data_IF_806430077186
#
_entry.id   IF_806430077186
#
_cell.length_a   1.000
_cell.length_b   1.000
_cell.length_c   1.000
_cell.angle_alpha   90.00
_cell.angle_beta   90.00
_cell.angle_gamma   90.00
#
_symmetry.space_group_name_H-M   'P 1'
#
loop_
_entity.id
_entity.type
_entity.pdbx_description
1 polymer ?
#
# COMPACT_ATOMS: atom_id res chain seq x y z
N UNK A 1 8.29 -2.13 -12.89
CA UNK A 1 9.63 -2.51 -11.98
C UNK A 1 8.86 -2.47 -10.39
N UNK A 2 8.20 -1.21 -9.94
CA UNK A 2 7.77 -1.10 -8.97
C UNK A 2 6.87 -1.85 -7.84
N UNK A 3 5.96 -2.57 -8.87
CA UNK A 3 5.19 -3.60 -8.10
C UNK A 3 6.29 -4.99 -7.85
N UNK A 4 6.99 -5.24 -8.58
CA UNK A 4 7.21 -6.15 -8.45
C UNK A 4 9.09 -5.94 -6.86
N UNK A 5 9.33 -4.71 -6.72
CA UNK A 5 10.29 -3.94 -6.11
C UNK A 5 8.84 -4.06 -4.45
N UNK A 6 7.87 -3.84 -4.48
CA UNK A 6 6.92 -3.92 -2.95
C UNK A 6 6.51 -5.00 -2.80
N UNK A 7 6.82 -6.28 -3.87
CA UNK A 7 6.39 -7.79 -3.33
C UNK A 7 7.93 -8.13 -2.76
N UNK A 8 8.76 -7.53 -3.24
CA UNK A 8 10.45 -7.82 -2.72
C UNK A 8 10.78 -7.28 -1.49
N UNK A 9 9.91 -5.86 -1.07
CA UNK A 9 10.16 -4.96 0.24
C UNK A 9 9.24 -5.90 1.07
N UNK A 10 7.73 -6.26 0.80
CA UNK A 10 7.30 -7.24 2.17
C UNK A 10 8.06 -8.62 2.17
N UNK A 11 8.72 -9.43 1.57
CA UNK A 11 9.08 -10.43 1.42
C UNK A 11 11.01 -10.31 2.25
N UNK A 12 11.30 -9.24 2.07
CA UNK A 12 12.60 -9.00 2.70
C UNK A 12 12.20 -8.72 3.76
N UNK A 13 11.47 -7.71 4.24
CA UNK A 13 10.74 -7.31 5.83
C UNK A 13 10.37 -8.83 6.56
N UNK A 14 9.38 -9.55 6.19
CA UNK A 14 8.76 -10.61 6.51
C UNK A 14 9.81 -12.03 7.06
N UNK A 15 10.49 -12.26 5.94
CA UNK A 15 11.44 -13.35 6.22
C UNK A 15 12.56 -13.30 6.94
N UNK A 16 13.22 -11.69 6.57
CA UNK A 16 14.55 -11.41 7.17
C UNK A 16 14.92 -10.41 8.21
N UNK A 17 13.47 -9.42 8.51
CA UNK A 17 13.90 -8.09 9.45
C UNK A 17 13.01 -8.64 10.40
N UNK A 18 11.82 -9.14 9.95
CA UNK A 18 10.63 -9.27 11.23
C UNK A 18 11.41 -10.47 12.42
N UNK A 19 11.96 -11.58 11.96
CA UNK A 19 12.47 -12.75 12.76
C UNK A 19 13.27 -12.16 13.85
N UNK A 20 14.27 -11.80 13.05
CA UNK A 20 15.64 -11.03 14.24
C UNK A 20 15.04 -9.95 14.87
N UNK A 21 14.18 -8.86 14.53
CA UNK A 21 13.84 -7.61 15.37
C UNK A 21 12.74 -8.46 16.21
N UNK A 22 11.90 -9.63 16.47
CA UNK A 22 11.32 -10.37 17.41
C UNK A 22 12.08 -10.74 18.01
N UNK A 23 13.34 -11.49 17.67
CA UNK A 23 14.11 -12.07 18.89
C UNK A 23 14.66 -10.89 19.94
N UNK A 24 15.36 -10.01 19.21
CA UNK A 24 15.88 -9.04 19.71
C UNK A 24 15.20 -8.30 21.10
N UNK A 25 13.98 -8.03 20.67
CA UNK A 25 13.10 -7.38 21.54
C UNK A 25 12.37 -8.44 22.68
N UNK A 26 12.55 -9.91 22.13
CA UNK A 26 11.76 -11.05 23.29
C UNK A 26 12.86 -10.39 24.14
N UNK A 27 14.35 -10.66 23.63
CA UNK A 27 15.67 -10.60 24.64
C UNK A 27 15.68 -9.20 25.70
N UNK A 28 15.18 -8.27 25.02
CA UNK A 28 15.23 -6.65 25.71
C UNK A 28 14.19 -6.74 26.68
N UNK A 29 12.90 -7.38 26.39
CA UNK A 29 11.75 -7.66 26.99
C UNK A 29 11.60 -8.30 28.54
N UNK A 30 12.79 -9.43 28.58
CA UNK A 30 12.84 -10.19 29.65
C UNK A 30 13.07 -9.99 31.21
N UNK A 31 13.22 -8.31 31.46
CA UNK A 31 13.77 -7.84 32.38
C UNK A 31 12.26 -7.32 33.00
N UNK A 32 11.09 -6.44 31.73
CA UNK A 32 9.83 -5.99 31.52
C UNK A 32 8.82 -6.90 30.75
N UNK A 33 8.13 -7.91 31.14
CA UNK A 33 7.39 -8.49 30.11
C UNK A 33 5.88 -8.01 30.65
N UNK A 34 5.38 -7.18 31.43
CA UNK A 34 4.50 -6.42 31.55
C UNK A 34 4.61 -4.91 30.38
N UNK A 35 6.19 -4.99 30.03
CA UNK A 35 5.75 -3.52 28.84
C UNK A 35 5.43 -4.06 27.68
N UNK A 36 5.20 -5.30 27.49
CA UNK A 36 5.30 -5.67 25.64
C UNK A 36 4.23 -5.08 25.22
N UNK A 37 3.03 -5.43 25.64
CA UNK A 37 1.77 -4.35 24.52
C UNK A 37 2.05 -3.29 24.93
N UNK A 38 2.73 -2.28 25.49
CA UNK A 38 2.89 -0.67 25.95
C UNK A 38 3.93 -0.83 24.79
N UNK A 39 4.87 -1.50 25.02
CA UNK A 39 5.77 -1.32 23.61
C UNK A 39 5.30 -1.23 22.45
N UNK A 40 4.63 -2.65 22.10
CA UNK A 40 3.77 -2.45 20.64
C UNK A 40 3.03 -1.47 20.11
N UNK A 41 2.31 -1.10 21.03
CA UNK A 41 1.31 0.03 20.92
C UNK A 41 2.18 1.55 20.76
N UNK A 42 3.12 1.91 21.28
CA UNK A 42 3.54 3.08 21.47
C UNK A 42 4.41 2.87 19.65
N UNK A 43 5.02 2.08 19.29
CA UNK A 43 6.16 1.84 18.28
C UNK A 43 4.80 1.60 16.57
N UNK A 44 3.53 1.10 17.15
CA UNK A 44 2.50 1.55 16.36
C UNK A 44 2.04 2.59 16.14
N UNK A 45 1.67 3.44 17.52
CA UNK A 45 1.10 4.69 17.31
C UNK A 45 2.53 5.72 16.21
N UNK A 46 3.46 5.34 16.62
CA UNK A 46 4.58 6.15 16.28
C UNK A 46 4.65 5.66 14.49
N UNK A 47 4.60 4.49 14.37
CA UNK A 47 5.18 3.97 13.03
C UNK A 47 3.93 4.43 12.13
N UNK A 48 2.71 4.35 12.30
CA UNK A 48 1.33 4.16 11.68
C UNK A 48 1.25 6.20 11.01
N UNK A 49 2.02 7.03 11.85
CA UNK A 49 1.68 8.30 11.30
C UNK A 49 2.47 8.52 9.72
N UNK A 50 3.69 8.20 9.67
CA UNK A 50 4.71 8.44 8.34
C UNK A 50 4.55 6.86 7.56
N UNK A 51 3.75 6.23 7.56
CA UNK A 51 3.71 5.25 6.60
C UNK A 51 2.26 4.98 5.86
N UNK A 52 2.39 5.63 4.69
CA UNK A 52 1.28 5.60 3.92
C UNK A 52 0.82 3.78 3.54
N UNK A 53 -0.27 4.11 2.69
CA UNK A 53 -0.92 2.41 2.69
C UNK A 53 -0.31 1.90 1.13
N UNK A 54 0.65 2.68 0.55
CA UNK A 54 1.49 1.94 -0.28
C UNK A 54 3.26 1.59 0.44
N UNK A 55 3.06 2.17 1.36
CA UNK A 55 4.43 1.86 2.34
C UNK A 55 5.48 2.95 1.88
N UNK A 56 4.82 4.11 1.36
CA UNK A 56 6.12 5.33 1.15
C UNK A 56 6.12 6.00 2.55
N UNK A 57 7.44 6.90 2.66
CA UNK A 57 7.96 7.43 4.03
C UNK A 57 7.45 9.07 3.90
N UNK A 58 6.66 9.51 4.47
CA UNK A 58 6.51 10.87 4.77
C UNK A 58 5.52 11.07 5.75
N UNK A 59 5.23 12.63 6.19
CA UNK A 59 4.15 12.73 6.69
C UNK A 59 2.20 12.68 6.09
N UNK A 60 2.20 11.29 6.66
CA UNK A 60 1.35 10.83 5.89
C UNK A 60 -0.53 11.53 7.09
N UNK A 61 -0.24 11.50 8.64
CA UNK A 61 -1.28 11.85 9.34
C UNK A 61 -0.30 12.76 10.42
N UNK A 62 -0.73 13.88 10.71
CA UNK A 62 -0.50 14.39 11.38
C UNK A 62 -1.77 14.95 12.68
N UNK A 63 -1.92 14.55 13.52
CA UNK A 63 -3.08 14.94 14.26
C UNK A 63 -2.88 16.70 14.65
N UNK A 64 -4.10 17.40 14.34
CA UNK A 64 -3.95 19.15 14.64
C UNK A 64 -3.59 19.14 16.05
N UNK A 65 -3.68 18.81 16.97
CA UNK A 65 -3.37 18.56 18.29
C UNK A 65 -1.79 18.28 18.87
N UNK A 66 -1.39 17.51 17.93
CA UNK A 66 -0.10 17.23 17.75
C UNK A 66 1.18 18.66 17.51
N UNK A 67 1.75 19.24 18.43
CA UNK A 67 2.76 20.22 17.98
C UNK A 67 4.08 19.18 17.19
N UNK A 68 3.54 18.28 16.40
CA UNK A 68 4.91 17.92 15.63
C UNK A 68 5.55 19.48 15.14
N UNK A 69 6.43 19.42 15.25
CA UNK A 69 7.41 21.01 15.39
C UNK A 69 7.61 20.91 13.77
N UNK A 70 6.17 21.61 12.94
CA UNK A 70 6.54 22.52 11.71
C UNK A 70 7.10 23.57 12.40
N UNK A 71 8.64 23.30 11.77
CA UNK A 71 9.80 24.69 11.60
C UNK A 71 8.86 25.51 10.90
N UNK A 72 8.01 26.52 11.63
CA UNK A 72 7.12 27.45 11.32
C UNK A 72 8.15 28.29 10.26
N UNK A 73 8.58 28.47 9.19
CA UNK A 73 9.00 29.12 8.17
C UNK A 73 7.56 29.23 7.79
N UNK A 74 7.70 31.05 8.58
CA UNK A 74 6.40 31.97 7.74
C UNK A 74 5.35 31.72 7.15
N UNK A 75 4.24 31.85 7.52
CA UNK A 75 2.75 32.37 7.22
C UNK A 75 2.12 31.74 5.21
N UNK A 76 3.38 31.41 4.43
CA UNK A 76 2.79 31.01 2.85
C UNK A 76 2.68 29.56 2.78
N UNK A 77 1.38 29.28 2.92
CA UNK A 77 1.27 27.58 2.62
C UNK A 77 2.39 27.49 1.46
N UNK A 78 2.75 27.42 0.38
CA UNK A 78 3.50 27.13 -0.53
C UNK A 78 4.94 26.74 -0.01
N UNK A 79 5.55 27.51 1.15
CA UNK A 79 7.22 27.32 2.14
C UNK A 79 6.85 25.84 2.52
N UNK A 80 5.43 25.88 3.60
CA UNK A 80 5.38 24.41 4.11
C UNK A 80 5.01 23.18 3.13
N UNK A 81 4.58 23.33 1.77
CA UNK A 81 4.53 22.38 1.11
C UNK A 81 5.57 21.88 0.67
N UNK A 82 6.25 23.02 0.10
CA UNK A 82 7.97 22.70 -0.48
C UNK A 82 8.61 21.95 0.68
N UNK A 83 8.81 22.19 1.89
CA UNK A 83 9.49 21.16 2.75
C UNK A 83 9.39 20.15 3.10
N UNK A 84 7.75 20.21 3.21
CA UNK A 84 7.12 18.64 3.28
C UNK A 84 7.84 17.52 2.21
N UNK A 85 7.68 17.99 0.71
CA UNK A 85 7.79 17.63 -0.22
C UNK A 85 10.06 17.44 -0.34
N UNK A 86 10.64 18.66 0.00
CA UNK A 86 12.03 18.31 -0.36
C UNK A 86 12.80 16.84 -0.53
N UNK A 87 11.98 16.55 0.56
CA UNK A 87 13.06 15.18 1.29
C UNK A 87 11.98 13.74 -0.07
N UNK A 88 11.29 14.11 -0.37
CA UNK A 88 10.63 13.09 -1.50
C UNK A 88 11.43 13.25 -2.51
N UNK A 89 11.03 12.39 -3.37
CA UNK A 89 11.05 11.42 -4.49
C UNK A 89 9.84 11.12 -5.27
N UNK A 90 9.09 11.91 -6.13
CA UNK A 90 8.15 11.57 -6.40
C UNK A 90 8.42 10.23 -7.53
N UNK A 91 8.00 9.20 -7.51
CA UNK A 91 7.99 8.14 -8.46
C UNK A 91 6.33 7.77 -9.02
N UNK A 92 5.89 7.96 -10.44
CA UNK A 92 4.75 7.76 -11.00
C UNK A 92 4.51 6.22 -11.14
N UNK A 93 3.72 5.46 -10.44
CA UNK A 93 3.52 4.14 -10.24
C UNK A 93 2.47 4.09 -11.77
N UNK A 94 2.44 2.76 -11.84
CA UNK A 94 1.19 2.15 -12.48
C UNK A 94 0.46 1.65 -11.72
N UNK A 95 -1.18 1.98 -12.25
CA UNK A 95 -2.24 1.11 -12.12
C UNK A 95 -1.91 0.21 -11.33
N UNK A 96 -2.51 -0.05 -9.89
CA UNK A 96 -2.68 -1.32 -9.37
C UNK A 96 -4.33 -2.35 -9.25
N UNK A 97 -4.17 -3.01 -11.07
CA UNK A 97 -5.37 -3.68 -11.00
C UNK A 97 -5.24 -4.64 -10.00
N UNK A 98 -6.47 -4.66 -8.84
CA UNK A 98 -6.68 -5.38 -8.20
C UNK A 98 -8.02 -6.01 -9.50
N UNK A 99 -8.72 -7.63 -8.64
CA UNK A 99 -9.27 -8.32 -9.13
C UNK A 99 -11.07 -7.36 -8.81
N UNK A 100 -11.36 -6.82 -9.74
CA UNK A 100 -12.85 -6.06 -9.74
C UNK A 100 -14.02 -6.65 -10.42
N UNK A 101 -14.95 -6.64 -9.41
CA UNK A 101 -16.86 -6.79 -10.45
C UNK A 101 -16.94 -5.34 -10.37
N UNK A 102 -17.68 -5.46 -11.76
CA UNK A 102 -18.06 -4.84 -12.23
C UNK A 102 -19.61 -5.15 -13.23
N UNK A 103 -20.78 -4.23 -12.46
CA UNK A 103 -21.85 -4.04 -12.84
C UNK A 103 -22.28 -3.13 -14.18
N UNK A 104 -23.08 -3.03 -15.23
CA UNK A 104 -22.98 -2.67 -16.40
C UNK A 104 -24.54 -3.27 -17.12
N UNK A 105 -24.97 -2.59 -17.46
CA UNK A 105 -26.55 -2.73 -18.21
C UNK A 105 -26.95 -3.93 -17.79
N UNK A 106 -27.15 -4.38 -16.53
CA UNK A 106 -27.74 -5.85 -16.22
C UNK A 106 -26.86 -6.72 -16.03
N UNK A 107 -25.51 -6.53 -16.90
CA UNK A 107 -24.83 -7.57 -16.96
C UNK A 107 -23.62 -7.76 -15.88
N UNK A 108 -23.31 -8.39 -14.75
CA UNK A 108 -21.92 -8.78 -14.43
C UNK A 108 -20.92 -9.66 -14.39
N UNK A 109 -19.70 -8.34 -14.69
CA UNK A 109 -18.17 -8.52 -14.98
C UNK A 109 -17.63 -9.15 -14.06
N UNK A 110 -16.68 -9.87 -14.20
CA UNK A 110 -15.30 -10.18 -13.05
C UNK A 110 -14.05 -10.12 -14.05
N UNK A 111 -13.16 -8.98 -13.24
CA UNK A 111 -12.14 -9.23 -14.62
C UNK A 111 -10.64 -9.74 -13.21
N UNK A 112 -10.32 -10.49 -13.52
CA UNK A 112 -9.02 -11.46 -12.88
C UNK A 112 -7.96 -11.16 -13.45
N UNK A 113 -7.41 -10.68 -12.47
CA UNK A 113 -5.58 -10.25 -12.42
C UNK A 113 -4.84 -10.72 -11.95
N UNK A 114 -5.34 -12.29 -11.83
CA UNK A 114 -4.43 -12.90 -11.21
C UNK A 114 -2.70 -13.50 -11.97
N UNK A 115 -3.25 -13.80 -13.24
CA UNK A 115 -1.75 -13.62 -14.02
C UNK A 115 -1.32 -12.52 -14.69
N UNK A 116 -1.48 -11.44 -14.28
CA UNK A 116 -1.42 -10.36 -14.59
C UNK A 116 0.25 -9.78 -13.89
N UNK A 117 1.14 -10.15 -14.99
CA UNK A 117 2.65 -10.00 -14.46
C UNK A 117 2.54 -8.00 -15.18
N UNK A 118 3.19 -7.75 -13.70
CA UNK A 118 3.34 -6.15 -14.22
C UNK A 118 4.38 -5.90 -14.80
N UNK A 119 4.30 -4.70 -15.20
CA UNK A 119 5.94 -4.50 -16.14
C UNK A 119 7.12 -4.52 -15.47
N UNK A 120 8.06 -4.76 -16.20
CA UNK A 120 9.65 -4.63 -15.77
C UNK A 120 10.31 -3.34 -15.15
N UNK A 121 10.44 -2.22 -16.69
CA UNK A 121 10.84 -1.11 -16.55
C UNK A 121 9.94 -0.60 -16.95
N UNK A 122 9.81 0.96 -17.43
CA UNK A 122 8.79 1.79 -17.73
C UNK A 122 8.62 1.95 -19.18
N UNK A 123 7.83 1.44 -19.31
CA UNK A 123 7.29 0.66 -20.37
C UNK A 123 5.53 1.66 -20.54
N UNK A 124 5.39 1.94 -21.75
CA UNK A 124 4.20 2.03 -22.05
C UNK A 124 3.09 0.86 -22.47
N UNK A 125 2.84 -0.28 -21.32
CA UNK A 125 1.59 -1.23 -22.23
C UNK A 125 0.21 -1.29 -21.70
N UNK A 126 -0.47 -1.35 -22.65
CA UNK A 126 -1.91 -1.34 -22.87
C UNK A 126 -2.18 -2.81 -21.92
N UNK A 127 -3.57 -2.65 -21.68
CA UNK A 127 -4.16 -3.86 -21.07
C UNK A 127 -5.31 -4.29 -21.57
N UNK A 128 -5.03 -5.77 -21.83
CA UNK A 128 -5.77 -6.79 -22.85
C UNK A 128 -6.66 -7.41 -21.91
N UNK A 129 -7.77 -7.94 -22.92
CA UNK A 129 -9.09 -8.62 -22.18
C UNK A 129 -8.84 -9.87 -22.85
N UNK A 130 -9.58 -11.02 -22.52
CA UNK A 130 -9.65 -12.46 -22.71
C UNK A 130 -10.88 -13.01 -22.28
N UNK A 131 -11.85 -13.06 -22.40
CA UNK A 131 -13.08 -13.71 -22.05
C UNK A 131 -12.50 -15.61 -21.67
N UNK A 132 -12.75 -15.69 -20.80
CA UNK A 132 -12.30 -16.79 -19.66
C UNK A 132 -13.90 -17.36 -20.25
N UNK A 133 -14.39 -17.94 -19.34
CA UNK A 133 -15.77 -18.20 -19.00
C UNK A 133 -17.10 -17.39 -18.19
N UNK A 134 -17.95 -18.13 -18.37
CA UNK A 134 -19.23 -18.02 -17.91
C UNK A 134 -19.38 -18.61 -16.73
N UNK A 135 -19.50 -17.98 -15.50
CA UNK A 135 -20.13 -19.08 -14.13
C UNK A 135 -21.38 -18.16 -13.61
N UNK A 136 -21.95 -19.27 -13.18
CA UNK A 136 -23.38 -19.30 -12.31
C UNK A 136 -22.83 -18.19 -10.87
N UNK A 137 -23.72 -17.25 -10.37
CA UNK A 137 -23.57 -16.51 -9.93
C UNK A 137 -23.07 -16.95 -8.30
N UNK A 138 -23.49 -18.27 -8.32
CA UNK A 138 -23.77 -18.76 -6.65
C UNK A 138 -21.94 -19.27 -6.23
N UNK A 139 -21.28 -19.47 -7.08
CA UNK A 139 -19.89 -20.20 -7.02
C UNK A 139 -19.14 -19.16 -6.58
N UNK A 140 -19.28 -18.11 -6.79
CA UNK A 140 -17.68 -17.40 -6.19
C UNK A 140 -18.90 -17.31 -4.50
N UNK A 141 -16.88 -17.52 -3.44
CA UNK A 141 -17.84 -17.60 -1.92
C UNK A 141 -17.48 -15.87 -1.58
N UNK A 142 -17.54 -14.84 -2.27
CA UNK A 142 -17.60 -13.66 -2.17
C UNK A 142 -18.50 -12.42 -2.60
N UNK A 143 -20.02 -13.32 -3.27
CA UNK A 143 -20.84 -13.01 -3.94
C UNK A 143 -21.92 -12.75 -2.93
N UNK A 144 -21.94 -11.83 -1.91
CA UNK A 144 -22.85 -11.57 -1.11
C UNK A 144 -22.92 -10.17 -0.97
N UNK A 145 -23.89 -9.78 -1.99
CA UNK A 145 -23.71 -8.03 -1.43
C UNK A 145 -24.40 -7.58 -2.52
N UNK A 146 -25.71 -7.24 -2.67
CA UNK A 146 -26.76 -6.01 -3.07
C UNK A 146 -27.11 -5.97 -4.90
N UNK A 147 -27.88 -7.35 -5.23
CA UNK A 147 -29.06 -7.02 -5.96
C UNK A 147 -30.34 -8.12 -5.85
N UNK A 148 -31.26 -7.89 -5.84
CA UNK A 148 -32.39 -8.86 -5.52
C UNK A 148 -32.75 -9.32 -7.02
N UNK A 149 -31.90 -9.05 -8.11
CA UNK A 149 -32.25 -9.66 -9.85
C UNK A 149 -31.39 -10.38 -9.97
N UNK A 150 -32.57 -11.68 -10.82
CA UNK A 150 -31.73 -12.74 -11.36
C UNK A 150 -30.77 -11.91 -12.78
N UNK A 151 -29.09 -12.18 -12.03
CA UNK A 151 -28.46 -11.97 -13.47
C UNK A 151 -28.33 -13.26 -14.14
N UNK A 152 -28.01 -13.33 -15.58
CA UNK A 152 -27.78 -14.43 -16.53
C UNK A 152 -26.25 -14.98 -16.21
N UNK A 153 -25.46 -14.70 -15.25
CA UNK A 153 -24.29 -15.61 -14.96
C UNK A 153 -23.41 -14.29 -14.81
N UNK A 154 -21.82 -14.86 -13.81
CA UNK A 154 -20.87 -13.71 -14.24
C UNK A 154 -19.98 -13.76 -15.21
N UNK A 155 -19.83 -13.48 -16.04
CA UNK A 155 -18.28 -12.85 -16.90
C UNK A 155 -17.00 -13.11 -16.38
N UNK A 156 -16.42 -13.96 -16.41
CA UNK A 156 -15.34 -13.44 -15.92
C UNK A 156 -14.35 -13.47 -16.88
N UNK A 157 -13.65 -12.16 -17.20
CA UNK A 157 -12.59 -11.65 -18.24
C UNK A 157 -10.88 -11.87 -17.22
N UNK A 158 -9.72 -12.61 -17.86
CA UNK A 158 -8.50 -12.56 -18.01
C UNK A 158 -8.10 -11.29 -18.16
N UNK A 159 -7.00 -10.55 -17.34
CA UNK A 159 -6.59 -9.11 -17.37
C UNK A 159 -4.56 -9.64 -17.55
N UNK A 160 -4.52 -8.82 -18.92
CA UNK A 160 -3.38 -9.23 -19.22
C UNK A 160 -2.19 -8.05 -19.59
N UNK A 161 -0.95 -7.46 -19.35
CA UNK A 161 -0.27 -6.39 -20.34
C UNK A 161 -0.52 -6.90 -21.74
N UNK A 162 -0.55 -5.74 -22.90
CA UNK A 162 -0.09 -6.29 -24.00
C UNK A 162 1.29 -6.68 -24.32
N UNK A 163 1.76 -8.27 -24.85
CA UNK A 163 2.62 -7.97 -25.52
C UNK A 163 2.98 -8.24 -26.62
N UNK A 164 3.93 -7.76 -27.63
CA UNK A 164 4.11 -7.86 -28.69
C UNK A 164 3.21 -7.06 -29.92
N UNK A 165 2.17 -6.37 -29.44
CA UNK A 165 1.12 -5.37 -29.74
C UNK A 165 0.13 -6.37 -30.42
N UNK A 166 -0.23 -7.35 -29.32
CA UNK A 166 -2.18 -8.20 -28.96
C UNK A 166 -2.46 -7.02 -28.20
N UNK A 167 -3.75 -6.83 -29.23
CA UNK A 167 -5.11 -5.79 -28.90
C UNK A 167 -5.97 -6.52 -28.61
N UNK A 168 -7.06 -6.10 -27.86
CA UNK A 168 -8.02 -6.54 -27.23
C UNK A 168 -8.97 -6.69 -28.53
N UNK A 169 -9.10 -8.13 -28.86
CA UNK A 169 -10.34 -8.23 -30.38
C UNK A 169 -11.91 -8.37 -29.56
N UNK A 170 -12.31 -7.01 -29.38
CA UNK A 170 -13.35 -6.91 -28.88
C UNK A 170 -14.32 -7.84 -30.16
N UNK A 171 -14.45 -8.33 -31.27
CA UNK A 171 -14.94 -8.64 -32.49
C UNK A 171 -14.93 -10.24 -32.06
N UNK A 172 -13.82 -10.95 -31.41
CA UNK A 172 -13.64 -12.35 -31.12
C UNK A 172 -14.37 -11.87 -30.07
N UNK A 173 -14.14 -11.98 -28.80
CA UNK A 173 -14.99 -11.95 -27.36
C UNK A 173 -16.66 -11.70 -27.32
N UNK A 174 -16.89 -11.09 -28.27
CA UNK A 174 -18.80 -10.97 -28.29
C UNK A 174 -18.67 -12.54 -29.30
N UNK A 175 -18.11 -12.51 -30.28
CA UNK A 175 -18.56 -14.38 -30.71
C UNK A 175 -18.55 -15.04 -30.04
N UNK A 176 -17.80 -15.05 -28.52
CA UNK A 176 -17.55 -16.49 -27.62
C UNK A 176 -18.57 -16.08 -26.85
N UNK A 177 -18.72 -15.01 -26.20
CA UNK A 177 -20.00 -14.77 -25.63
C UNK A 177 -21.37 -15.13 -26.49
N UNK A 178 -21.76 -14.62 -27.94
CA UNK A 178 -22.86 -15.50 -28.61
C UNK A 178 -22.55 -17.10 -28.76
N UNK A 179 -21.74 -17.19 -28.40
CA UNK A 179 -21.72 -19.33 -28.00
C UNK A 179 -22.35 -19.19 -26.79
N UNK A 180 -21.81 -18.40 -25.67
CA UNK A 180 -22.49 -18.62 -24.34
C UNK A 180 -23.72 -18.22 -24.22
N UNK A 181 -24.91 -18.01 -25.35
CA UNK A 181 -26.37 -17.72 -25.53
C UNK A 181 -26.55 -16.34 -25.43
N UNK A 182 -25.56 -15.45 -25.40
CA UNK A 182 -25.92 -14.32 -24.24
C UNK A 182 -25.28 -12.81 -25.93
N UNK A 183 -26.35 -12.34 -26.10
CA UNK A 183 -25.87 -10.92 -26.72
C UNK A 183 -25.72 -9.60 -26.20
N UNK A 184 -24.44 -9.41 -25.54
CA UNK A 184 -24.02 -7.84 -25.38
C UNK A 184 -23.61 -7.28 -25.87
N UNK A 185 -23.63 -6.12 -26.58
CA UNK A 185 -23.15 -5.18 -27.37
C UNK A 185 -21.98 -4.67 -26.82
N UNK A 186 -21.41 -3.93 -28.00
CA UNK A 186 -19.78 -3.69 -28.07
C UNK A 186 -19.61 -2.20 -26.70
N UNK A 187 -20.30 -2.02 -26.86
CA UNK A 187 -20.64 -0.23 -25.97
C UNK A 187 -20.98 -0.89 -24.44
N UNK A 188 -21.44 -1.87 -23.93
CA UNK A 188 -21.60 -2.30 -23.17
C UNK A 188 -20.33 -2.83 -22.17
N UNK A 189 -19.49 -3.23 -22.96
CA UNK A 189 -18.05 -4.10 -22.38
C UNK A 189 -17.46 -2.79 -22.48
N UNK A 190 -17.15 -2.21 -23.59
CA UNK A 190 -16.16 -0.74 -23.33
C UNK A 190 -16.54 -0.44 -22.45
N UNK A 191 -17.81 0.13 -21.87
CA UNK A 191 -18.24 0.46 -20.35
C UNK A 191 -17.42 0.04 -19.19
N UNK A 192 -17.49 -1.54 -19.09
CA UNK A 192 -17.05 -2.58 -18.30
C UNK A 192 -15.53 -2.47 -17.97
N UNK A 193 -14.83 -2.40 -19.43
CA UNK A 193 -13.45 -1.78 -19.63
C UNK A 193 -12.88 -0.58 -19.00
N UNK A 194 -13.74 0.70 -18.67
CA UNK A 194 -13.26 1.96 -18.92
C UNK A 194 -14.01 1.79 -17.04
N UNK A 195 -14.62 1.25 -16.59
CA UNK A 195 -14.90 1.50 -15.26
C UNK A 195 -13.88 0.39 -14.75
N UNK A 196 -13.10 -0.78 -15.22
CA UNK A 196 -12.28 -1.43 -15.25
C UNK A 196 -10.83 -0.56 -14.66
N UNK A 197 -10.78 -0.03 -15.79
CA UNK A 197 -9.49 0.65 -15.96
C UNK A 197 -9.16 2.31 -14.99
N UNK A 198 -10.86 2.79 -14.38
CA UNK A 198 -10.56 3.56 -13.71
C UNK A 198 -10.02 3.06 -12.06
N UNK A 199 -9.62 2.12 -11.59
CA UNK A 199 -8.87 1.86 -10.57
C UNK A 199 -8.06 2.70 -10.25
N UNK A 200 -7.55 3.05 -8.85
CA UNK A 200 -6.40 4.19 -8.67
C UNK A 200 -5.33 3.74 -8.62
N UNK A 201 -4.89 5.02 -9.03
CA UNK A 201 -3.70 5.04 -9.27
C UNK A 201 -2.66 5.54 -7.71
N UNK A 202 -2.03 4.65 -7.22
CA UNK A 202 -0.98 4.72 -6.19
C UNK A 202 0.25 5.73 -6.05
N UNK A 203 0.32 6.61 -5.91
CA UNK A 203 1.01 7.53 -5.87
C UNK A 203 2.20 6.78 -4.50
N UNK A 204 3.51 7.39 -5.14
CA UNK A 204 4.71 6.62 -4.47
C UNK A 204 5.74 7.98 -4.35
N UNK A 205 6.42 7.39 -2.92
CA UNK A 205 7.50 8.54 -2.66
C UNK A 205 8.68 7.63 -1.77
N UNK A 206 9.59 8.08 -2.42
CA UNK A 206 10.62 7.21 -2.04
C UNK A 206 11.34 8.94 -0.85
N UNK A 207 11.95 8.12 0.54
CA UNK A 207 12.28 8.97 0.67
C UNK A 207 13.64 9.42 0.95
N UNK A 208 14.37 10.81 0.62
CA UNK A 208 15.76 10.97 0.39
C UNK A 208 16.92 9.96 1.81
N UNK A 209 16.53 10.50 2.89
CA UNK A 209 17.03 10.34 4.00
C UNK A 209 15.83 10.07 5.25
N UNK A 210 15.36 8.49 4.86
CA UNK A 210 14.51 8.16 5.80
C UNK A 210 14.83 7.92 7.37
N UNK A 211 16.63 7.82 7.51
CA UNK A 211 16.60 7.71 8.61
C UNK A 211 16.81 8.78 9.57
N UNK A 212 17.74 9.34 9.37
CA UNK A 212 17.74 11.29 9.45
C UNK A 212 16.01 11.43 10.50
N UNK A 213 15.45 11.25 9.03
CA UNK A 213 13.88 12.10 9.24
C UNK A 213 13.36 11.18 10.56
N UNK A 214 12.90 9.77 10.36
CA UNK A 214 12.56 8.97 11.45
C UNK A 214 13.17 9.05 12.68
N UNK A 215 14.19 9.31 12.83
CA UNK A 215 15.04 9.55 14.18
C UNK A 215 14.89 10.69 14.61
N UNK A 216 14.85 11.93 14.00
CA UNK A 216 14.34 12.64 14.75
C UNK A 216 12.77 13.19 14.58
N UNK A 217 12.29 12.68 14.07
CA UNK A 217 10.85 12.50 14.64
C UNK A 217 10.18 11.76 15.82
N UNK A 218 11.08 10.43 16.00
CA UNK A 218 10.97 9.87 17.02
C UNK A 218 11.65 10.33 18.62
N UNK A 219 12.67 11.35 18.22
CA UNK A 219 12.94 11.86 19.24
C UNK A 219 12.10 12.94 19.85
N UNK A 220 11.48 13.64 19.31
CA UNK A 220 10.42 14.62 19.40
C UNK A 220 9.45 13.73 20.34
N UNK A 221 8.76 12.69 19.22
CA UNK A 221 7.69 12.40 19.64
C UNK A 221 7.65 11.31 21.07
N UNK A 222 9.09 10.93 21.52
CA UNK A 222 9.66 10.31 22.57
C UNK A 222 9.57 11.56 23.64
N UNK A 223 10.42 12.77 23.54
CA UNK A 223 10.07 14.21 24.09
C UNK A 223 8.51 14.04 24.32
N UNK A 224 7.25 14.28 24.12
CA UNK A 224 6.56 14.82 24.10
C UNK A 224 6.03 13.82 25.08
N UNK A 225 5.85 12.52 24.77
CA UNK A 225 5.59 11.74 25.58
C UNK A 225 6.03 11.70 26.63
N UNK A 226 7.47 11.63 27.38
CA UNK A 226 7.39 11.61 28.46
C UNK A 226 7.51 13.08 29.37
N UNK A 227 7.23 13.98 28.12
CA UNK A 227 6.82 15.38 29.28
C UNK A 227 5.66 15.75 29.07
N UNK A 228 4.42 14.79 28.46
CA UNK A 228 3.15 15.28 28.63
C UNK A 228 2.21 14.94 29.51
N UNK A 229 3.04 13.67 30.52
CA UNK A 229 1.95 13.16 31.41
C UNK A 229 2.60 13.53 32.84
N UNK A 230 1.87 13.19 34.09
CA UNK A 230 2.44 13.57 35.38
C UNK A 230 3.13 12.15 35.82
N UNK A 231 4.47 11.72 35.39
CA UNK A 231 5.25 10.78 35.48
C UNK A 231 6.19 10.54 36.67
N UNK A 232 5.95 9.83 37.71
CA UNK A 232 6.98 9.13 38.90
C UNK A 232 8.27 8.68 37.76
N UNK A 233 9.06 9.16 37.65
CA UNK A 233 10.23 8.91 37.02
C UNK A 233 11.49 7.67 37.91
N UNK A 234 10.56 6.20 38.13
CA UNK A 234 10.93 5.16 38.54
C UNK A 234 12.33 4.24 37.18
N UNK A 235 13.68 4.01 38.17
CA UNK A 235 14.63 3.26 37.44
C UNK A 235 14.18 2.41 36.51
N UNK A 236 12.99 1.42 36.76
CA UNK A 236 12.36 0.65 35.80
C UNK A 236 11.64 1.30 34.70
N UNK A 237 11.05 2.44 35.36
CA UNK A 237 10.21 3.20 33.75
C UNK A 237 11.16 3.98 32.70
N UNK A 238 12.72 4.33 33.26
CA UNK A 238 13.50 4.46 32.72
C UNK A 238 14.31 3.79 31.28
N UNK A 239 14.37 2.49 31.95
CA UNK A 239 15.45 1.15 31.20
C UNK A 239 13.80 1.19 30.20
N UNK A 240 12.63 0.84 30.54
CA UNK A 240 11.38 0.26 29.33
C UNK A 240 11.90 1.50 28.52
N UNK A 241 11.64 3.12 28.70
CA UNK A 241 12.00 3.85 27.78
C UNK A 241 13.17 3.78 27.03
N UNK A 242 14.05 3.75 27.41
CA UNK A 242 15.42 2.90 26.63
C UNK A 242 15.53 2.11 25.85
N UNK A 243 14.58 1.33 26.32
CA UNK A 243 14.09 -0.32 25.51
C UNK A 243 13.33 0.40 24.15
N UNK A 244 12.53 1.02 24.87
CA UNK A 244 11.41 1.33 23.70
C UNK A 244 12.15 2.69 22.52
N UNK A 245 13.18 2.82 23.02
CA UNK A 245 14.40 3.83 21.85
C UNK A 245 15.04 2.81 20.90
N UNK A 246 15.44 2.12 21.59
CA UNK A 246 16.75 1.34 20.97
C UNK A 246 16.10 0.04 20.29
N UNK A 247 14.88 0.28 20.40
CA UNK A 247 13.74 -1.20 19.69
C UNK A 247 13.44 -0.27 18.45
N UNK A 248 13.25 1.49 18.76
CA UNK A 248 12.60 1.43 17.98
C UNK A 248 13.87 2.30 16.47
N UNK A 249 14.89 2.66 16.97
CA UNK A 249 16.52 3.17 16.22
C UNK A 249 16.55 2.05 15.18
N UNK A 250 16.72 0.39 16.14
CA UNK A 250 16.60 -0.58 15.15
C UNK A 250 15.89 -0.69 13.94
N UNK A 251 14.30 -0.55 14.54
CA UNK A 251 13.35 -0.63 13.31
C UNK A 251 13.69 0.32 12.79
N UNK A 252 13.74 1.82 12.59
CA UNK A 252 14.24 2.42 11.59
C UNK A 252 15.77 2.42 10.74
N UNK A 253 16.77 1.57 11.83
CA UNK A 253 17.69 1.32 10.85
C UNK A 253 17.69 0.64 9.87
N UNK A 254 16.59 -0.25 9.95
CA UNK A 254 16.25 -1.71 9.24
C UNK A 254 15.26 -0.91 7.79
N UNK A 255 14.44 -0.05 8.37
CA UNK A 255 13.84 0.74 7.15
C UNK A 255 14.29 1.22 6.38
N UNK A 256 15.54 2.33 6.77
CA UNK A 256 16.39 3.12 5.92
C UNK A 256 17.27 2.27 5.06
N UNK A 257 17.66 1.38 5.36
CA UNK A 257 18.79 0.43 4.41
C UNK A 257 17.87 0.13 3.61
N UNK A 258 16.69 -0.72 3.32
CA UNK A 258 15.87 -0.73 2.33
C UNK A 258 15.36 0.31 1.51
N UNK A 259 15.14 2.10 2.40
CA UNK A 259 14.91 2.58 1.51
C UNK A 259 16.48 3.70 0.86
N UNK A 260 17.20 3.12 1.47
CA UNK A 260 18.77 3.52 0.75
C UNK A 260 18.62 3.35 -0.58
N UNK A 261 18.58 1.51 -0.49
CA UNK A 261 18.41 0.77 -1.52
C UNK A 261 18.10 1.42 -2.66
N UNK A 262 16.59 1.83 -2.29
CA UNK A 262 15.26 1.94 -3.53
C UNK A 262 16.04 3.18 -4.33
N UNK A 263 16.38 4.37 -3.14
CA UNK A 263 16.89 5.70 -3.75
C UNK A 263 18.42 4.93 -4.82
N UNK A 264 19.37 4.80 -4.69
CA UNK A 264 20.39 4.63 -5.78
C UNK A 264 19.55 3.13 -7.01
N UNK A 265 18.88 2.54 -6.69
CA UNK A 265 18.13 1.76 -7.75
C UNK A 265 17.00 3.01 -8.70
N UNK A 266 16.81 3.95 -8.19
CA UNK A 266 15.61 5.03 -8.79
C UNK A 266 16.71 6.15 -9.15
#
# INVERSE_FOLDING_TARGET
>A
GYINLMKIKSRYYEKGVFPKLQKDIDEALKPFPNFREELFNRLYTFFNRYFSESGSIYFRYTPLHQNVYEKVYTDDKDVMLFWKTHMLYYVKTDRLFKNLKVEVDDFKFFFDVSDLEYKRANEKKEIVYEFKEKREDGIFPFCKGVSNRRFDGVFVFNVYYSERGKKTKIVDILKDLKKEGININEDTLEKAFRIFEKQNEVDYFINKDAKTFLKEQFDIWLYQYVFSGESEWSEERIKQLQILKDISFKIIDFISQFEDELVKIW
#
